data_IF_344260135504
#
_entry.id   IF_344260135504
#
_cell.length_a   1.000
_cell.length_b   1.000
_cell.length_c   1.000
_cell.angle_alpha   90.00
_cell.angle_beta   90.00
_cell.angle_gamma   90.00
#
_symmetry.space_group_name_H-M   'P 1'
#
loop_
_entity.id
_entity.type
_entity.pdbx_description
1 polymer ?
#
# COMPACT_ATOMS: atom_id res chain seq x y z
N UNK A 1 19.35 -38.84 1.09
CA UNK A 1 19.60 -37.34 1.19
C UNK A 1 18.62 -36.55 0.90
N UNK A 2 17.57 -35.92 1.86
CA UNK A 2 16.59 -34.72 1.05
C UNK A 2 16.68 -33.55 0.64
N UNK A 3 16.82 -33.33 -0.50
CA UNK A 3 16.91 -32.52 -1.16
C UNK A 3 16.52 -30.84 -0.41
N UNK A 4 17.54 -29.66 0.17
CA UNK A 4 17.40 -28.59 0.74
C UNK A 4 16.65 -28.01 -0.02
N UNK A 5 16.04 -27.83 -1.10
CA UNK A 5 15.26 -26.98 -2.04
C UNK A 5 13.81 -27.67 -1.43
N UNK A 6 12.96 -28.78 -1.00
CA UNK A 6 12.06 -28.88 -0.78
C UNK A 6 11.90 -28.11 0.48
N UNK A 7 12.55 -28.47 1.49
CA UNK A 7 12.35 -28.20 3.06
C UNK A 7 11.87 -26.40 3.23
N UNK A 8 12.78 -25.66 2.23
CA UNK A 8 12.61 -24.59 1.86
C UNK A 8 11.15 -23.92 1.64
N UNK A 9 11.26 -24.50 0.66
CA UNK A 9 9.78 -24.18 -0.04
C UNK A 9 9.18 -24.15 0.85
N UNK A 10 8.59 -25.85 1.54
CA UNK A 10 7.96 -25.81 2.90
C UNK A 10 7.89 -24.95 3.60
N UNK A 11 9.07 -24.19 4.36
CA UNK A 11 8.81 -23.30 5.23
C UNK A 11 8.42 -21.87 4.77
N UNK A 12 8.77 -21.31 3.33
CA UNK A 12 8.76 -20.49 2.89
C UNK A 12 6.72 -20.22 2.84
N UNK A 13 6.01 -21.47 2.29
CA UNK A 13 4.64 -21.73 1.89
C UNK A 13 3.76 -21.58 3.06
N UNK A 14 4.30 -22.52 4.01
CA UNK A 14 4.06 -22.08 5.88
C UNK A 14 3.80 -21.03 5.86
N UNK A 15 5.21 -20.19 5.92
CA UNK A 15 5.37 -18.79 6.38
C UNK A 15 3.72 -17.79 5.81
N UNK A 16 3.66 -18.03 4.51
CA UNK A 16 3.00 -17.35 3.62
C UNK A 16 1.30 -17.75 4.38
N UNK A 17 1.10 -19.25 4.07
CA UNK A 17 -0.47 -19.20 4.53
C UNK A 17 -0.34 -18.77 6.15
N UNK A 18 -0.07 -18.38 6.93
CA UNK A 18 0.27 -18.29 8.71
C UNK A 18 -0.08 -16.17 8.02
N UNK A 19 0.40 -15.82 7.27
CA UNK A 19 0.30 -14.44 7.27
C UNK A 19 -0.66 -13.60 6.56
N UNK A 20 -1.37 -14.46 5.21
CA UNK A 20 -2.79 -14.99 4.66
C UNK A 20 -3.70 -14.52 5.91
N UNK A 21 -3.70 -15.94 6.60
CA UNK A 21 -4.54 -16.02 8.06
C UNK A 21 -4.16 -14.64 8.50
N UNK A 22 -3.33 -14.48 9.20
CA UNK A 22 -3.21 -13.03 9.78
C UNK A 22 -3.65 -11.47 9.21
N UNK A 23 -3.92 -11.50 8.08
CA UNK A 23 -4.50 -10.68 7.59
C UNK A 23 -5.98 -10.89 7.37
N UNK A 24 -6.89 -12.07 7.35
CA UNK A 24 -8.09 -12.40 7.88
C UNK A 24 -8.05 -11.90 9.02
N UNK A 25 -7.54 -12.56 10.47
CA UNK A 25 -7.74 -12.36 11.51
C UNK A 25 -7.50 -10.54 11.94
N UNK A 26 -6.42 -9.89 11.63
CA UNK A 26 -6.80 -8.66 11.68
C UNK A 26 -7.72 -7.44 11.66
N UNK A 27 -8.54 -8.34 10.30
CA UNK A 27 -9.79 -7.69 9.76
C UNK A 27 -10.88 -7.53 11.34
N UNK A 28 -10.81 -8.48 11.73
CA UNK A 28 -12.26 -9.33 12.87
C UNK A 28 -11.71 -8.73 14.26
N UNK A 29 -10.07 -8.99 14.61
CA UNK A 29 -9.83 -8.45 15.92
C UNK A 29 -8.90 -7.07 16.15
N UNK A 30 -9.30 -6.49 16.89
CA UNK A 30 -8.05 -4.98 17.19
C UNK A 30 -6.67 -6.06 17.37
N UNK A 31 -5.66 -4.97 17.58
CA UNK A 31 -4.26 -5.98 17.65
C UNK A 31 -4.37 -6.04 19.43
N UNK A 32 -5.19 -5.47 19.90
CA UNK A 32 -4.75 -5.26 21.67
C UNK A 32 -5.92 -6.82 21.81
N UNK A 33 -6.81 -6.90 21.31
CA UNK A 33 -7.25 -8.14 21.68
C UNK A 33 -7.16 -9.62 21.68
N UNK A 34 -5.81 -9.28 20.80
CA UNK A 34 -5.05 -11.10 20.33
C UNK A 34 -3.83 -11.44 21.06
N UNK A 35 -3.72 -12.32 21.53
CA UNK A 35 -2.43 -13.15 22.02
C UNK A 35 -1.70 -14.13 21.21
N UNK A 36 -0.73 -14.47 20.91
CA UNK A 36 -0.45 -15.02 20.34
C UNK A 36 -0.60 -16.74 20.87
N UNK A 37 -1.13 -16.96 21.93
CA UNK A 37 -1.69 -18.28 22.16
C UNK A 37 -3.16 -18.46 21.07
N UNK A 38 -3.52 -17.64 21.20
CA UNK A 38 -5.18 -16.97 21.19
C UNK A 38 -5.04 -17.07 18.83
N UNK A 39 -3.80 -17.13 18.61
CA UNK A 39 -3.58 -16.56 17.01
C UNK A 39 -2.78 -17.69 16.64
N UNK A 40 -2.36 -18.87 17.33
CA UNK A 40 -1.63 -19.92 17.07
C UNK A 40 -3.00 -21.10 17.07
N UNK A 41 -3.98 -20.93 18.30
CA UNK A 41 -5.21 -21.84 18.45
C UNK A 41 -6.50 -21.24 17.05
N UNK A 42 -6.44 -20.04 16.70
CA UNK A 42 -7.14 -20.00 15.29
C UNK A 42 -6.67 -20.47 14.12
N UNK A 43 -5.28 -19.86 13.98
CA UNK A 43 -4.44 -20.57 13.06
C UNK A 43 -4.31 -22.33 12.83
N UNK A 44 -5.05 -23.18 13.98
CA UNK A 44 -4.83 -24.35 13.73
C UNK A 44 -3.20 -25.21 13.66
N UNK A 45 -2.10 -23.84 14.36
CA UNK A 45 -1.11 -24.60 14.73
C UNK A 45 -0.64 -24.53 15.96
N UNK A 46 0.70 -25.10 16.53
CA UNK A 46 1.22 -24.89 17.72
C UNK A 46 1.77 -23.67 18.16
N UNK A 47 1.53 -23.09 19.59
CA UNK A 47 2.36 -22.02 19.41
C UNK A 47 3.23 -21.84 19.59
N UNK A 48 4.23 -23.27 19.74
CA UNK A 48 6.12 -23.29 19.64
C UNK A 48 6.26 -22.96 17.82
N UNK A 49 5.36 -23.35 16.90
CA UNK A 49 5.51 -23.12 15.45
C UNK A 49 4.90 -21.63 15.24
N UNK A 50 4.02 -21.20 15.67
CA UNK A 50 4.33 -19.76 15.51
C UNK A 50 5.20 -19.04 15.79
N UNK A 51 5.73 -19.04 16.93
CA UNK A 51 6.92 -18.52 17.62
C UNK A 51 8.05 -18.59 16.75
N UNK A 52 8.20 -19.85 16.64
CA UNK A 52 9.41 -20.45 15.56
C UNK A 52 9.54 -19.10 14.36
N UNK A 53 8.29 -18.58 13.56
CA UNK A 53 8.06 -18.03 12.23
C UNK A 53 8.12 -16.66 12.72
N UNK A 54 7.21 -16.39 14.34
CA UNK A 54 7.55 -14.36 14.65
C UNK A 54 7.54 -14.62 16.19
N UNK A 55 9.03 -14.09 16.45
CA UNK A 55 8.94 -13.72 17.49
C UNK A 55 7.95 -13.32 18.90
N UNK A 56 7.34 -12.27 18.10
CA UNK A 56 6.30 -11.95 18.81
C UNK A 56 4.89 -11.43 17.89
N UNK A 57 3.87 -11.24 18.83
CA UNK A 57 2.81 -10.58 18.32
C UNK A 57 2.83 -9.00 17.31
N UNK A 58 3.63 -8.44 17.79
CA UNK A 58 4.38 -7.02 17.08
C UNK A 58 4.73 -7.83 15.38
N UNK A 59 5.71 -8.69 15.61
CA UNK A 59 6.45 -9.23 14.57
C UNK A 59 5.54 -9.95 13.27
N UNK A 60 4.68 -10.42 14.33
CA UNK A 60 3.49 -11.43 13.73
C UNK A 60 2.56 -10.39 12.77
N UNK A 61 2.33 -9.02 13.47
CA UNK A 61 1.53 -7.96 12.80
C UNK A 61 2.21 -7.04 11.77
N UNK A 62 3.58 -7.01 12.00
CA UNK A 62 4.29 -6.32 11.43
C UNK A 62 4.37 -7.17 9.72
N UNK A 63 4.66 -8.21 9.87
CA UNK A 63 5.12 -9.11 8.86
C UNK A 63 3.42 -9.28 7.81
N UNK A 64 2.82 -9.36 8.35
CA UNK A 64 0.98 -9.64 8.13
C UNK A 64 0.95 -8.26 6.75
N UNK A 65 0.93 -7.01 7.99
CA UNK A 65 0.80 -5.89 7.23
C UNK A 65 2.22 -5.38 5.66
N UNK A 66 3.09 -6.20 6.04
CA UNK A 66 3.75 -5.98 4.98
C UNK A 66 3.81 -6.83 4.00
N UNK A 67 3.77 -8.02 3.98
CA UNK A 67 2.78 -8.02 3.09
C UNK A 67 1.49 -8.59 2.04
N UNK A 68 0.96 -7.49 2.84
CA UNK A 68 -0.58 -6.83 2.69
C UNK A 68 0.03 -5.65 1.65
N UNK A 69 1.24 -5.18 1.90
CA UNK A 69 1.66 -3.59 1.56
C UNK A 69 2.62 -4.04 0.44
N UNK A 70 3.37 -5.27 -0.13
CA UNK A 70 3.80 -5.77 -1.20
C UNK A 70 2.95 -5.88 -2.42
N UNK A 71 1.89 -6.58 -1.93
CA UNK A 71 0.70 -7.01 -2.80
C UNK A 71 -0.01 -5.79 -3.20
N UNK A 72 -0.23 -5.09 -2.08
CA UNK A 72 -0.75 -3.30 -2.98
C UNK A 72 0.58 -2.79 -4.16
N UNK A 73 2.02 -3.09 -3.32
CA UNK A 73 3.02 -2.65 -4.33
C UNK A 73 2.90 -3.00 -6.00
N UNK A 74 2.99 -4.41 -5.63
CA UNK A 74 2.92 -5.17 -6.73
C UNK A 74 1.51 -4.75 -8.22
N UNK A 75 0.33 -4.94 -7.06
CA UNK A 75 -0.78 -4.58 -7.72
C UNK A 75 -1.02 -3.05 -8.46
N UNK A 76 0.03 -1.92 -8.22
CA UNK A 76 0.02 -0.49 -8.39
C UNK A 76 1.37 -0.42 -9.39
N UNK A 77 2.38 -1.29 -9.81
CA UNK A 77 3.36 -1.08 -10.23
C UNK A 77 2.95 -0.13 -11.68
N UNK A 78 3.80 0.76 -11.99
CA UNK A 78 3.34 1.85 -13.25
C UNK A 78 3.60 0.71 -14.31
N UNK A 79 2.47 0.55 -15.36
CA UNK A 79 3.01 0.57 -16.56
C UNK A 79 4.01 1.21 -17.20
N UNK A 80 5.71 0.92 -17.50
CA UNK A 80 6.04 1.86 -18.30
C UNK A 80 6.12 2.07 -19.69
N UNK A 81 5.14 1.50 -20.10
CA UNK A 81 4.67 1.54 -21.89
C UNK A 81 4.11 2.85 -21.97
N UNK A 82 3.47 2.78 -20.83
CA UNK A 82 1.88 3.90 -20.38
C UNK A 82 3.05 5.41 -20.31
N UNK A 83 2.40 6.35 -21.02
CA UNK A 83 2.62 7.98 -21.07
C UNK A 83 1.99 7.79 -19.06
N UNK A 84 3.05 8.84 -18.78
CA UNK A 84 3.39 9.24 -17.35
C UNK A 84 1.53 9.55 -16.46
N UNK A 85 1.04 10.32 -16.99
CA UNK A 85 -0.47 10.38 -16.67
C UNK A 85 -1.60 9.51 -16.46
N UNK A 86 -1.36 8.38 -17.59
CA UNK A 86 -2.27 7.43 -17.66
C UNK A 86 -1.72 6.06 -16.73
N UNK A 87 -0.51 5.80 -16.66
CA UNK A 87 0.01 5.20 -15.75
C UNK A 87 -0.12 5.54 -14.36
N UNK A 88 -0.48 6.79 -14.12
CA UNK A 88 -0.89 7.00 -13.04
C UNK A 88 -1.80 6.98 -12.67
N UNK A 89 -2.88 7.31 -13.15
CA UNK A 89 -4.10 6.82 -13.41
C UNK A 89 -4.76 5.16 -13.36
N UNK A 90 -3.50 4.64 -14.50
CA UNK A 90 -4.18 2.83 -13.77
C UNK A 90 -3.63 2.01 -12.41
N UNK A 91 -2.45 2.76 -12.00
CA UNK A 91 -1.65 2.81 -10.41
C UNK A 91 -3.01 2.77 -9.70
N UNK A 92 -3.50 4.36 -9.98
CA UNK A 92 -4.82 4.71 -8.90
C UNK A 92 -5.84 4.24 -8.98
N UNK A 93 -6.41 3.51 -10.28
CA UNK A 93 -7.68 2.55 -10.80
C UNK A 93 -7.51 1.05 -10.08
N UNK A 94 -5.85 0.83 -10.05
CA UNK A 94 -5.61 -0.45 -9.48
C UNK A 94 -5.86 -0.22 -8.02
N UNK A 95 -5.01 1.11 -7.04
CA UNK A 95 -5.26 0.83 -5.60
C UNK A 95 -6.87 1.02 -5.10
N UNK A 96 -7.65 1.65 -5.99
CA UNK A 96 -9.02 1.78 -5.60
C UNK A 96 -9.49 0.56 -5.55
N UNK A 97 -9.33 -0.12 -6.54
CA UNK A 97 -10.22 -1.89 -6.82
C UNK A 97 -9.75 -2.34 -5.38
N UNK A 98 -8.87 -2.21 -5.34
CA UNK A 98 -7.82 -3.24 -3.77
C UNK A 98 -8.42 -2.47 -2.53
N UNK A 99 -8.88 -1.35 -2.58
CA UNK A 99 -9.53 -0.73 -1.39
C UNK A 99 -10.75 -0.95 -0.89
N UNK A 100 -11.76 -0.85 -2.33
CA UNK A 100 -12.69 -1.56 -2.75
C UNK A 100 -13.34 -3.25 -2.18
N UNK A 101 -12.09 -3.67 -2.55
CA UNK A 101 -12.10 -5.46 -2.43
C UNK A 101 -11.33 -5.73 -1.30
N UNK A 102 -11.18 -5.04 -0.33
CA UNK A 102 -10.31 -5.09 1.22
C UNK A 102 -10.89 -4.04 2.52
N UNK A 103 -11.94 -3.64 2.21
CA UNK A 103 -12.38 -1.97 2.82
C UNK A 103 -12.00 -2.15 4.35
N UNK A 104 -12.80 -3.07 4.92
CA UNK A 104 -12.86 -3.79 6.59
C UNK A 104 -11.07 -3.98 6.83
N UNK A 105 -9.86 -4.02 5.92
CA UNK A 105 -8.54 -4.57 6.48
C UNK A 105 -7.96 -3.32 6.24
N UNK A 106 -8.56 -2.03 5.18
CA UNK A 106 -8.03 -0.74 4.60
C UNK A 106 -8.31 0.48 5.91
N UNK A 107 -9.27 0.26 7.08
CA UNK A 107 -10.68 0.90 7.33
C UNK A 107 -9.64 0.63 8.77
N UNK A 108 -9.19 -0.71 8.99
CA UNK A 108 -8.80 -1.14 10.71
C UNK A 108 -7.23 -0.61 10.48
N UNK A 109 -6.53 -0.83 9.23
CA UNK A 109 -4.88 -0.01 8.71
C UNK A 109 -4.87 1.06 9.39
N UNK A 110 -5.61 1.83 8.57
CA UNK A 110 -5.94 3.18 8.95
C UNK A 110 -6.03 4.05 10.34
N UNK A 111 -6.63 3.30 10.87
CA UNK A 111 -6.93 3.28 12.40
C UNK A 111 -6.01 2.86 13.66
N UNK A 112 -5.70 1.84 13.08
CA UNK A 112 -4.46 1.20 13.78
C UNK A 112 -3.29 2.73 13.89
N UNK A 113 -3.26 2.88 12.87
CA UNK A 113 -1.67 3.94 13.01
C UNK A 113 -1.74 5.39 13.63
N UNK A 114 -3.14 5.33 14.17
CA UNK A 114 -3.27 5.91 15.17
C UNK A 114 -2.93 5.62 16.76
N UNK A 115 -2.87 4.30 16.98
CA UNK A 115 -2.67 3.34 17.99
C UNK A 115 -1.47 2.66 18.19
N UNK A 116 -1.30 1.96 16.90
CA UNK A 116 -0.01 0.85 17.57
C UNK A 116 1.01 1.72 16.42
N UNK A 117 2.11 1.93 16.64
CA UNK A 117 3.45 2.32 15.85
C UNK A 117 3.74 1.48 15.19
N UNK A 118 3.76 -0.04 15.52
CA UNK A 118 4.35 -1.07 13.74
C UNK A 118 3.43 -0.25 12.53
N UNK A 119 2.14 -0.01 12.79
CA UNK A 119 1.05 0.10 11.53
C UNK A 119 1.02 1.65 11.26
N UNK A 120 1.68 2.62 11.86
CA UNK A 120 2.28 3.88 11.48
C UNK A 120 3.41 3.83 10.86
N UNK A 121 4.61 3.35 10.89
CA UNK A 121 5.61 3.56 10.66
C UNK A 121 5.79 2.51 9.42
N UNK A 122 4.83 1.49 9.07
CA UNK A 122 4.63 0.55 7.58
C UNK A 122 4.20 1.53 6.72
N UNK A 123 2.93 2.73 7.66
CA UNK A 123 2.31 3.60 6.28
C UNK A 123 2.91 4.82 5.96
N UNK A 124 4.00 5.01 6.97
CA UNK A 124 4.74 6.08 6.48
C UNK A 124 6.36 5.72 5.37
N UNK A 125 6.36 4.49 5.80
CA UNK A 125 7.36 3.66 4.39
C UNK A 125 6.60 3.69 3.28
N UNK A 126 5.59 3.42 3.04
CA UNK A 126 4.59 3.02 2.34
C UNK A 126 4.60 4.28 1.00
N UNK A 127 4.05 5.36 2.27
CA UNK A 127 4.11 6.50 1.66
C UNK A 127 5.18 7.65 0.88
N UNK A 128 6.67 7.40 2.09
CA UNK A 128 7.86 7.38 1.04
C UNK A 128 8.42 6.99 0.14
N UNK A 129 8.38 5.24 0.24
CA UNK A 129 8.19 4.95 -1.44
C UNK A 129 7.50 5.76 -2.63
N UNK A 130 5.91 5.87 -2.18
CA UNK A 130 4.90 6.21 -3.51
C UNK A 130 5.33 7.53 -3.26
N UNK A 131 5.85 8.17 -2.53
CA UNK A 131 6.37 9.75 -2.98
C UNK A 131 8.06 9.26 -3.74
N UNK A 132 8.49 8.72 -3.61
CA UNK A 132 9.69 8.44 -4.52
C UNK A 132 9.48 8.21 -5.49
N UNK A 133 8.61 7.36 -6.17
CA UNK A 133 8.37 6.76 -6.90
C UNK A 133 7.77 7.94 -8.08
N UNK A 134 6.50 8.53 -7.80
CA UNK A 134 5.99 10.16 -8.20
C UNK A 134 7.20 10.77 -9.29
N UNK A 135 7.58 11.15 -7.40
CA UNK A 135 8.67 12.53 -7.78
C UNK A 135 9.65 11.74 -8.78
N UNK A 136 10.64 10.56 -8.94
CA UNK A 136 11.27 10.07 -10.10
C UNK A 136 10.93 10.31 -11.09
N UNK A 137 9.42 9.91 -11.43
CA UNK A 137 8.37 9.87 -12.54
C UNK A 137 8.83 11.86 -13.27
N UNK A 138 8.71 12.18 -12.55
CA UNK A 138 8.14 14.25 -12.79
C UNK A 138 9.39 14.63 -12.80
N UNK A 139 10.77 14.69 -12.06
CA UNK A 139 12.10 15.09 -12.42
C UNK A 139 13.11 14.49 -11.60
N UNK A 140 13.96 14.40 -11.99
CA UNK A 140 15.24 13.33 -11.00
C UNK A 140 15.54 14.77 -10.00
N UNK A 141 15.58 16.06 -10.23
CA UNK A 141 15.71 16.81 -8.86
C UNK A 141 14.81 17.95 -8.79
N UNK A 142 13.56 16.91 -7.95
CA UNK A 142 12.28 17.89 -8.12
C UNK A 142 12.14 19.11 -6.46
N UNK A 143 11.90 20.43 -6.98
CA UNK A 143 12.27 21.52 -6.68
C UNK A 143 11.36 21.11 -4.55
N UNK A 144 12.05 21.93 -3.22
CA UNK A 144 11.11 21.84 -2.41
C UNK A 144 9.37 21.64 -2.24
N UNK A 145 9.10 22.57 -3.40
CA UNK A 145 7.88 22.58 -3.17
C UNK A 145 7.53 21.55 -4.36
N UNK A 146 7.64 21.04 -5.06
CA UNK A 146 6.97 19.97 -5.88
C UNK A 146 7.20 18.28 -4.73
N UNK A 147 8.36 18.37 -4.10
CA UNK A 147 8.48 17.39 -3.04
C UNK A 147 7.58 17.69 -2.06
N UNK A 148 7.40 18.75 -1.57
CA UNK A 148 5.89 19.12 -0.33
C UNK A 148 4.22 18.70 -1.35
N UNK A 149 4.17 19.60 -2.47
CA UNK A 149 3.04 18.66 -3.06
C UNK A 149 2.57 17.32 -3.20
N UNK A 150 3.30 16.55 -3.41
CA UNK A 150 2.98 15.48 -3.52
C UNK A 150 3.06 14.88 -2.14
N UNK A 151 4.08 15.03 -0.83
CA UNK A 151 3.63 14.60 -0.35
C UNK A 151 2.35 14.54 0.68
N UNK A 152 2.29 16.03 0.46
CA UNK A 152 1.21 16.10 0.95
C UNK A 152 -0.57 15.69 0.07
N UNK A 153 -0.15 15.29 -1.13
CA UNK A 153 -1.72 15.00 -2.34
C UNK A 153 -1.07 13.40 -1.26
N UNK A 154 -0.15 12.85 -0.78
CA UNK A 154 -0.91 11.06 -0.60
C UNK A 154 -0.95 11.38 0.84
N UNK A 155 -1.76 12.15 1.87
CA UNK A 155 -2.20 12.20 3.04
C UNK A 155 -3.44 12.59 2.48
N UNK A 156 -3.77 13.83 1.52
CA UNK A 156 -5.12 13.78 0.55
C UNK A 156 -5.81 12.78 0.24
N UNK A 157 -4.95 11.77 -0.54
CA UNK A 157 -5.81 10.51 -0.63
C UNK A 157 -5.94 9.55 0.08
N UNK A 158 -5.31 9.32 1.24
CA UNK A 158 -5.75 8.38 2.36
C UNK A 158 -7.48 8.78 2.83
N UNK A 159 -7.57 10.54 3.18
CA UNK A 159 -8.73 11.02 3.64
C UNK A 159 -9.73 10.87 2.75
N UNK A 160 -9.41 10.74 1.10
CA UNK A 160 -10.17 10.89 0.09
C UNK A 160 -10.96 9.14 0.20
N UNK A 161 -9.98 8.51 -0.11
CA UNK A 161 -10.54 7.17 0.28
C UNK A 161 -11.44 6.97 1.50
N UNK A 162 -10.83 6.93 2.42
CA UNK A 162 -11.72 6.60 3.80
C UNK A 162 -13.03 7.45 3.79
N UNK A 163 -13.06 8.76 3.37
CA UNK A 163 -14.12 9.69 2.89
C UNK A 163 -15.12 8.76 2.02
N UNK A 164 -14.68 8.40 0.69
CA UNK A 164 -15.28 7.33 -0.32
C UNK A 164 -15.54 6.34 0.29
N UNK A 165 -15.24 5.59 1.15
CA UNK A 165 -15.53 4.46 1.39
C UNK A 165 -16.89 4.42 2.61
N UNK A 166 -16.91 5.64 3.06
CA UNK A 166 -17.71 6.23 4.45
C UNK A 166 -19.03 6.18 3.16
N UNK A 167 -18.97 6.92 2.32
CA UNK A 167 -20.28 8.02 1.86
C UNK A 167 -20.77 6.98 0.83
N UNK A 168 -19.92 6.28 -0.23
CA UNK A 168 -20.31 5.95 -1.44
C UNK A 168 -21.20 6.58 -2.77
N UNK A 169 -21.10 8.15 -2.48
CA UNK A 169 -21.20 9.10 -2.85
C UNK A 169 -20.96 9.00 -4.68
N UNK A 170 -19.84 8.76 -5.14
CA UNK A 170 -19.22 8.43 -6.34
C UNK A 170 -19.01 7.58 -6.25
N UNK A 171 -18.47 7.34 -7.64
CA UNK A 171 -18.68 6.15 -8.46
C UNK A 171 -16.83 6.17 -8.41
N UNK A 172 -15.73 4.85 -8.46
CA UNK A 172 -14.63 4.96 -8.01
C UNK A 172 -13.93 5.88 -9.38
N UNK A 173 -14.48 5.42 -10.41
CA UNK A 173 -13.62 6.55 -11.69
C UNK A 173 -13.44 8.10 -11.30
N UNK A 174 -14.73 8.68 -10.66
CA UNK A 174 -14.91 9.68 -10.29
C UNK A 174 -13.46 10.14 -9.20
N UNK A 175 -13.97 9.46 -7.92
CA UNK A 175 -12.58 9.63 -6.87
C UNK A 175 -11.17 9.63 -7.91
N UNK A 176 -10.70 8.41 -8.81
CA UNK A 176 -9.76 8.25 -9.27
C UNK A 176 -9.37 9.97 -10.25
N UNK A 177 -10.20 10.19 -10.61
CA UNK A 177 -10.24 11.68 -11.59
C UNK A 177 -9.91 12.60 -10.52
N UNK A 178 -10.48 13.03 -9.58
CA UNK A 178 -10.36 13.78 -8.57
C UNK A 178 -8.71 13.63 -7.94
N UNK A 179 -8.45 12.34 -7.52
CA UNK A 179 -6.95 12.66 -7.38
C UNK A 179 -6.01 12.81 -8.21
N UNK A 180 -6.85 12.92 -9.55
CA UNK A 180 -5.49 12.83 -10.20
C UNK A 180 -5.58 14.38 -10.52
N UNK A 181 -6.59 15.23 -11.01
CA UNK A 181 -6.95 16.35 -10.86
C UNK A 181 -6.22 17.09 -9.98
N UNK A 182 -6.28 16.43 -8.39
CA UNK A 182 -5.68 17.62 -6.97
C UNK A 182 -4.33 17.17 -7.40
N UNK A 183 -3.63 15.98 -7.45
CA UNK A 183 -2.17 15.83 -8.14
C UNK A 183 -1.51 16.88 -8.69
N UNK A 184 -2.20 16.84 -10.24
CA UNK A 184 -1.72 18.04 -11.38
C UNK A 184 -2.14 19.59 -10.90
N UNK A 185 -3.22 19.93 -10.08
CA UNK A 185 -2.92 21.09 -9.66
C UNK A 185 -2.18 21.48 -8.55
N UNK A 186 -1.85 20.81 -7.17
CA UNK A 186 -0.91 20.70 -6.55
C UNK A 186 0.47 21.04 -7.16
N UNK A 187 0.85 20.05 -8.45
CA UNK A 187 1.60 20.17 -9.17
C UNK A 187 2.35 21.59 -9.87
N UNK A 188 1.10 22.06 -10.34
CA UNK A 188 0.80 23.75 -11.06
C UNK A 188 1.17 24.90 -10.11
N UNK A 189 0.04 24.63 -8.80
CA UNK A 189 0.99 25.34 -7.57
C UNK A 189 1.82 25.69 -6.69
N UNK A 190 2.87 24.31 -7.13
CA UNK A 190 4.33 24.08 -6.74
C UNK A 190 5.04 24.47 -8.00
N UNK A 191 4.84 25.12 -8.91
CA UNK A 191 5.24 25.62 -10.15
C UNK A 191 5.79 24.73 -10.97
N UNK A 192 5.99 23.35 -11.13
CA UNK A 192 6.17 22.37 -11.69
C UNK A 192 5.26 22.62 -13.27
N UNK A 193 6.70 22.40 -14.09
CA UNK A 193 5.95 22.79 -15.77
C UNK A 193 5.36 22.01 -16.51
N UNK A 194 3.81 21.12 -15.87
CA UNK A 194 3.47 20.45 -16.48
C UNK A 194 3.35 19.92 -18.25
N UNK A 195 3.99 20.61 -19.09
CA UNK A 195 4.36 20.65 -20.33
C UNK A 195 5.16 18.90 -20.36
N UNK A 196 6.10 19.09 -19.38
CA UNK A 196 6.90 17.88 -19.12
C UNK A 196 6.11 16.86 -19.24
N UNK A 197 4.77 16.70 -18.50
CA UNK A 197 3.55 15.17 -18.14
C UNK A 197 3.33 14.74 -19.69
N UNK A 198 3.10 15.77 -20.45
CA UNK A 198 2.70 15.91 -21.94
C UNK A 198 3.34 15.22 -23.10
N UNK A 199 5.16 15.84 -22.72
CA UNK A 199 6.39 15.63 -23.97
C UNK A 199 6.90 13.85 -23.37
N UNK A 200 6.71 13.81 -22.13
CA UNK A 200 6.90 12.00 -22.08
C UNK A 200 5.66 10.84 -22.22
N UNK A 201 4.67 11.65 -22.80
CA UNK A 201 3.53 10.89 -23.46
C UNK A 201 4.35 10.60 -25.19
N UNK A 202 4.86 12.13 -25.14
CA UNK A 202 5.28 11.62 -27.11
C UNK A 202 6.97 10.91 -27.02
N UNK A 203 6.74 9.69 -27.18
CA UNK A 203 8.03 9.08 -27.58
C UNK A 203 8.98 9.49 -28.74
N UNK A 204 10.39 9.29 -28.48
CA UNK A 204 11.05 10.37 -29.86
C UNK A 204 10.64 10.08 -31.40
N UNK A 205 9.81 10.71 -31.68
CA UNK A 205 9.82 10.59 -33.35
C UNK A 205 10.75 10.63 -33.89
N UNK A 206 11.24 9.36 -34.02
CA UNK A 206 12.45 9.33 -34.65
C UNK A 206 12.22 8.62 -35.89
#
# INVERSE_FOLDING_TARGET
MTEPGYTRLQVDERRRQLLEFGADLFTRHAFDELSMAAIAREAGVSKALLYHYFPSKADFFEATLRQAAEEIAARTEPDPDLPPAEALAASLGAFLEWIEENEVAYRKLMQSATTVGEARTLIEEVRAHTAGRVLGGLDPDPSPKVRTAVRAWLWFMDGACLDWLEHRDMERSELRDLLVGTLVGALAAAGFDLSKLAEAAGGPSG
#
